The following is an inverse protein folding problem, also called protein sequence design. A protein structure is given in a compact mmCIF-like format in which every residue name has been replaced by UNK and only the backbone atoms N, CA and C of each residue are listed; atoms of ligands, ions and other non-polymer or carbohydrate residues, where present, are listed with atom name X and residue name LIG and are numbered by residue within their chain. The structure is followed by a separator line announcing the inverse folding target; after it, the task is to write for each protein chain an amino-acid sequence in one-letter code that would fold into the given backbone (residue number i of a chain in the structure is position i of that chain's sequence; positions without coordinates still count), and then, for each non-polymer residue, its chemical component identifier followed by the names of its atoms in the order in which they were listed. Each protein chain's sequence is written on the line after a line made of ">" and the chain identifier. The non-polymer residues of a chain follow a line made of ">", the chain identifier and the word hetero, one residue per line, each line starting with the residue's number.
data_IF_954136866473
#
_entry.id   IF_954136866473
#
_cell.length_a   1.000
_cell.length_b   1.000
_cell.length_c   1.000
_cell.angle_alpha   90.00
_cell.angle_beta   90.00
_cell.angle_gamma   90.00
#
_symmetry.space_group_name_H-M   'P 1'
#
loop_
_entity.id
_entity.type
_entity.pdbx_description
1 polymer ?
#
# COMPACT_ATOMS: atom_id res chain seq x y z
N UNK A 1 -12.10 -10.40 -15.65
CA UNK A 1 -12.87 -9.03 -16.89
C UNK A 1 -11.98 -7.89 -16.80
N UNK A 2 -12.02 -7.04 -16.42
CA UNK A 2 -11.31 -5.81 -16.90
C UNK A 2 -10.01 -5.92 -17.85
N UNK A 3 -8.89 -6.71 -17.11
CA UNK A 3 -7.89 -6.55 -17.95
C UNK A 3 -8.30 -7.70 -19.30
N UNK A 4 -9.17 -9.04 -19.81
CA UNK A 4 -9.61 -9.11 -21.06
C UNK A 4 -10.23 -8.28 -21.45
N UNK A 5 -11.10 -6.99 -21.22
CA UNK A 5 -11.44 -6.32 -21.76
C UNK A 5 -10.41 -5.19 -22.72
N UNK A 6 -9.23 -4.94 -21.81
CA UNK A 6 -8.08 -4.56 -22.76
C UNK A 6 -7.50 -4.87 -23.25
N UNK A 7 -7.56 -6.44 -23.54
CA UNK A 7 -7.04 -7.28 -24.04
C UNK A 7 -7.41 -7.88 -25.29
N UNK A 8 -9.03 -7.54 -24.97
CA UNK A 8 -10.10 -7.54 -26.89
C UNK A 8 -9.61 -6.18 -27.31
N UNK A 9 -9.86 -5.17 -27.04
CA UNK A 9 -9.57 -3.91 -27.67
C UNK A 9 -8.58 -3.89 -28.19
N UNK A 10 -7.11 -4.01 -27.48
CA UNK A 10 -6.26 -4.01 -28.22
C UNK A 10 -6.02 -5.14 -29.56
N UNK A 11 -6.57 -6.64 -29.38
CA UNK A 11 -6.78 -6.96 -30.46
C UNK A 11 -7.62 -7.05 -31.64
N UNK A 12 -8.74 -5.81 -31.68
CA UNK A 12 -9.61 -5.48 -32.47
C UNK A 12 -9.15 -4.02 -32.65
N UNK A 13 -7.64 -3.91 -32.94
CA UNK A 13 -7.22 -2.61 -33.58
C UNK A 13 -7.69 -1.00 -32.63
N UNK A 14 -8.43 -1.22 -31.59
CA UNK A 14 -8.67 0.18 -31.02
C UNK A 14 -7.54 0.49 -30.10
N UNK A 15 -7.14 1.54 -30.46
CA UNK A 15 -6.11 2.76 -29.67
C UNK A 15 -7.39 2.87 -28.08
N UNK A 16 -7.30 2.37 -26.82
CA UNK A 16 -7.41 3.08 -25.53
C UNK A 16 -6.62 4.36 -25.07
N UNK A 17 -7.90 5.23 -24.81
CA UNK A 17 -7.09 6.46 -24.56
C UNK A 17 -6.63 6.49 -22.79
N UNK A 18 -6.59 5.11 -22.42
CA UNK A 18 -6.48 4.73 -20.72
C UNK A 18 -5.34 3.84 -20.70
N UNK A 19 -4.62 4.06 -19.30
CA UNK A 19 -3.42 3.41 -19.07
C UNK A 19 -4.33 2.39 -18.13
N UNK A 20 -5.65 2.69 -17.39
CA UNK A 20 -6.24 1.94 -16.35
C UNK A 20 -7.93 2.18 -16.93
N UNK A 21 -8.23 0.96 -16.81
CA UNK A 21 -10.07 0.97 -17.09
C UNK A 21 -10.52 1.37 -16.25
N UNK A 22 -10.58 1.15 -14.83
CA UNK A 22 -11.29 1.30 -13.81
C UNK A 22 -11.34 2.61 -12.96
N UNK A 23 -11.00 4.06 -13.96
CA UNK A 23 -11.21 5.49 -13.89
C UNK A 23 -12.64 5.84 -14.16
N UNK A 24 -13.40 6.57 -13.90
CA UNK A 24 -14.55 7.14 -13.78
C UNK A 24 -14.49 7.57 -14.83
N UNK A 25 -13.29 8.42 -15.73
CA UNK A 25 -13.15 9.36 -16.83
C UNK A 25 -13.01 8.03 -17.58
N UNK A 26 -12.82 7.19 -17.72
CA UNK A 26 -12.75 5.70 -18.11
C UNK A 26 -13.97 4.95 -18.16
N UNK A 27 -14.40 4.71 -16.51
CA UNK A 27 -16.05 4.64 -17.25
C UNK A 27 -17.01 5.32 -17.96
N UNK A 28 -16.86 6.74 -18.21
CA UNK A 28 -17.89 7.31 -18.68
C UNK A 28 -17.18 7.31 -20.23
N UNK A 29 -16.40 7.35 -20.83
CA UNK A 29 -15.70 6.56 -21.67
C UNK A 29 -16.46 5.77 -22.51
N UNK A 30 -16.12 4.64 -22.06
CA UNK A 30 -16.93 3.05 -22.22
C UNK A 30 -18.43 3.07 -22.44
N UNK A 31 -19.09 3.85 -21.75
CA UNK A 31 -20.51 4.30 -21.70
C UNK A 31 -20.85 4.25 -22.98
N UNK A 32 -20.31 5.31 -23.74
CA UNK A 32 -20.76 5.63 -25.00
C UNK A 32 -20.56 5.02 -25.76
N UNK A 33 -19.63 4.20 -26.13
CA UNK A 33 -18.85 3.40 -26.70
C UNK A 33 -20.40 2.44 -27.40
N UNK A 34 -20.41 2.81 -29.42
CA UNK A 34 -21.32 1.97 -29.82
C UNK A 34 -21.94 0.18 -29.26
N UNK A 35 -20.58 -0.28 -28.74
CA UNK A 35 -20.87 -1.74 -28.67
C UNK A 35 -21.30 -2.23 -27.12
N UNK A 36 -22.86 -2.65 -27.29
CA UNK A 36 -23.86 -2.78 -26.21
C UNK A 36 -23.06 -3.64 -24.96
N UNK A 37 -21.90 -4.51 -24.99
CA UNK A 37 -21.21 -4.91 -23.67
C UNK A 37 -20.33 -4.34 -23.19
N UNK A 38 -19.71 -3.55 -23.99
CA UNK A 38 -18.56 -2.24 -23.66
C UNK A 38 -19.44 -1.11 -22.64
N UNK A 39 -20.88 -0.49 -23.36
CA UNK A 39 -21.35 0.53 -22.75
C UNK A 39 -21.65 0.29 -21.14
N UNK A 40 -21.91 -1.31 -20.95
CA UNK A 40 -22.83 -2.15 -19.88
C UNK A 40 -21.65 -2.18 -18.97
N UNK A 41 -20.52 -2.53 -19.46
CA UNK A 41 -18.94 -2.80 -18.72
C UNK A 41 -18.44 -1.07 -18.37
N UNK A 42 -18.73 -0.27 -18.82
CA UNK A 42 -18.52 1.22 -18.53
C UNK A 42 -19.65 2.03 -17.19
N UNK A 43 -21.09 1.37 -17.51
CA UNK A 43 -21.91 1.56 -15.90
C UNK A 43 -21.95 0.96 -14.98
N UNK A 44 -21.26 -0.24 -15.25
CA UNK A 44 -20.94 -1.41 -13.72
C UNK A 44 -19.83 -0.51 -13.16
N UNK A 45 -18.87 -0.21 -14.25
CA UNK A 45 -17.69 0.51 -13.25
C UNK A 45 -18.07 1.56 -13.04
N UNK A 46 -19.11 2.45 -13.34
CA UNK A 46 -18.98 3.98 -13.00
C UNK A 46 -20.06 3.45 -11.67
N UNK A 47 -21.08 2.86 -11.77
CA UNK A 47 -22.23 2.08 -10.01
C UNK A 47 -20.82 1.59 -8.99
N UNK A 48 -20.00 0.61 -9.03
CA UNK A 48 -18.78 -0.02 -8.27
C UNK A 48 -18.11 1.36 -7.73
N UNK A 49 -17.82 2.63 -8.63
CA UNK A 49 -16.54 3.53 -8.32
C UNK A 49 -18.20 3.76 -7.27
N UNK A 50 -18.59 4.88 -7.44
CA UNK A 50 -19.77 5.29 -6.09
C UNK A 50 -20.28 4.66 -5.27
N UNK A 51 -20.15 3.40 -5.56
CA UNK A 51 -20.19 2.49 -3.94
C UNK A 51 -18.81 2.39 -3.30
N UNK A 52 -17.61 2.23 -4.17
CA UNK A 52 -16.48 2.67 -3.34
C UNK A 52 -16.66 3.57 -2.83
N UNK A 53 -16.86 4.91 -3.16
CA UNK A 53 -16.80 6.00 -2.82
C UNK A 53 -17.65 6.18 -1.52
N UNK A 54 -18.96 5.57 -1.51
CA UNK A 54 -19.72 5.65 -0.05
C UNK A 54 -19.11 4.96 1.18
N UNK A 55 -18.22 4.25 0.14
CA UNK A 55 -18.19 2.92 1.29
C UNK A 55 -16.69 3.73 2.17
N UNK A 56 -15.78 4.11 1.42
CA UNK A 56 -14.62 4.83 2.09
C UNK A 56 -15.51 6.44 2.78
N UNK A 57 -16.27 7.09 2.16
CA UNK A 57 -16.93 8.23 3.36
C UNK A 57 -17.26 7.27 4.76
N UNK A 58 -17.40 6.41 4.89
CA UNK A 58 -17.95 5.48 5.87
C UNK A 58 -17.18 5.19 7.04
N UNK A 59 -16.02 4.56 6.28
CA UNK A 59 -15.24 4.47 6.77
C UNK A 59 -14.09 5.87 7.59
N UNK A 60 -14.39 6.58 6.47
CA UNK A 60 -13.75 8.06 7.19
C UNK A 60 -14.32 8.13 8.27
N UNK A 61 -15.85 8.39 8.49
CA UNK A 61 -16.49 8.58 9.68
C UNK A 61 -16.29 7.80 10.79
N UNK A 62 -16.67 6.36 10.86
CA UNK A 62 -15.84 5.11 11.77
C UNK A 62 -14.67 5.27 12.20
N UNK A 63 -13.30 6.17 11.47
CA UNK A 63 -11.96 5.55 11.73
C UNK A 63 -11.76 6.94 13.09
N UNK A 64 -11.53 6.02 14.12
CA UNK A 64 -10.91 6.55 15.16
C UNK A 64 -10.16 8.00 14.79
N UNK A 65 -9.78 9.07 15.49
CA UNK A 65 -8.58 10.14 15.80
C UNK A 65 -7.39 9.30 15.68
N UNK A 66 -7.50 8.33 17.21
CA UNK A 66 -5.76 7.36 17.07
C UNK A 66 -5.41 7.72 15.27
N UNK A 67 -6.21 6.93 14.89
CA UNK A 67 -5.93 6.18 13.60
C UNK A 67 -5.69 7.47 12.51
N UNK A 68 -6.34 8.31 12.27
CA UNK A 68 -6.13 9.64 11.63
C UNK A 68 -4.88 9.94 12.08
N UNK A 69 -4.08 10.35 13.11
CA UNK A 69 -3.18 11.12 13.19
C UNK A 69 -2.37 10.01 12.48
N UNK A 70 -2.35 8.67 11.96
CA UNK A 70 -1.43 7.61 10.70
C UNK A 70 -1.29 8.55 9.55
N UNK A 71 -2.43 9.74 9.34
CA UNK A 71 -2.52 9.85 7.94
C UNK A 71 -1.37 11.17 7.44
N UNK A 72 -0.55 11.70 9.11
CA UNK A 72 0.34 12.47 8.55
C UNK A 72 1.54 11.96 7.92
N UNK A 73 1.75 10.74 7.77
CA UNK A 73 2.79 9.93 7.46
C UNK A 73 2.49 9.76 5.83
N UNK A 74 3.09 10.17 4.84
CA UNK A 74 3.38 10.48 3.59
C UNK A 74 3.06 8.84 3.25
N UNK A 75 2.17 8.77 2.23
CA UNK A 75 1.47 7.35 1.77
C UNK A 75 0.86 6.64 2.79
N UNK A 76 0.17 7.06 3.93
CA UNK A 76 -0.92 6.68 4.17
C UNK A 76 -2.52 7.63 4.01
N UNK A 77 -3.25 6.87 3.60
CA UNK A 77 -4.37 7.64 3.52
C UNK A 77 -5.53 7.05 4.59
N UNK A 78 -6.98 7.49 4.80
CA UNK A 78 -8.07 7.15 6.04
C UNK A 78 -7.71 5.78 5.71
N UNK A 79 -8.26 5.42 4.62
CA UNK A 79 -8.88 3.51 4.55
C UNK A 79 -7.28 2.61 5.28
N UNK A 80 -5.73 2.93 4.79
CA UNK A 80 -4.82 2.37 5.20
C UNK A 80 -4.40 2.28 6.62
N UNK A 81 -4.77 4.11 7.41
CA UNK A 81 -4.89 4.09 8.54
C UNK A 81 -6.24 3.16 9.46
N UNK A 82 -7.00 2.87 8.65
CA UNK A 82 -8.07 2.65 9.39
C UNK A 82 -7.65 0.84 9.52
N UNK A 83 -6.98 0.20 8.57
CA UNK A 83 -6.82 -1.27 8.38
C UNK A 83 -5.38 -1.30 9.40
N UNK A 84 -4.62 -0.35 9.27
CA UNK A 84 -3.16 -0.56 10.32
C UNK A 84 -3.86 -0.41 12.34
N UNK A 85 -4.80 0.43 12.16
CA UNK A 85 -5.69 0.33 13.61
C UNK A 85 -6.60 -0.63 13.90
N UNK A 86 -6.77 -1.32 12.76
CA UNK A 86 -8.01 -2.38 13.24
C UNK A 86 -6.89 -3.40 13.53
N UNK A 87 -6.24 -3.88 12.81
CA UNK A 87 -5.06 -4.93 12.79
C UNK A 87 -3.96 -4.81 14.31
N UNK A 88 -4.34 -3.42 15.12
CA UNK A 88 -3.02 -3.15 16.09
C UNK A 88 -3.79 -3.04 17.33
N UNK A 89 -5.36 -3.13 17.45
CA UNK A 89 -6.66 -2.79 18.20
C UNK A 89 -6.13 -3.69 19.52
N UNK A 90 -6.28 -3.32 20.40
CA UNK A 90 -6.55 -4.70 21.56
C UNK A 90 -4.51 -4.83 21.46
N UNK A 91 -3.54 -4.70 21.04
CA UNK A 91 -2.70 -5.51 21.35
C UNK A 91 -1.36 -4.49 21.55
N UNK A 92 -0.89 -5.09 22.92
CA UNK A 92 0.53 -4.22 23.39
C UNK A 92 1.38 -4.82 22.97
N UNK A 93 2.24 -4.42 22.24
CA UNK A 93 3.45 -4.14 21.70
C UNK A 93 4.83 -3.67 21.87
N UNK A 94 5.64 -3.72 22.10
CA UNK A 94 7.41 -3.23 22.05
C UNK A 94 7.16 -2.59 20.73
N UNK A 95 7.85 -1.74 20.47
CA UNK A 95 8.95 -1.50 18.68
C UNK A 95 9.35 -2.76 18.43
N UNK A 96 10.10 -3.30 19.18
CA UNK A 96 10.83 -4.58 18.27
C UNK A 96 9.62 -5.44 17.87
N UNK A 97 8.79 -6.12 18.84
CA UNK A 97 7.47 -6.76 18.66
C UNK A 97 6.51 -6.71 17.89
N UNK A 98 6.45 -4.84 17.79
CA UNK A 98 5.33 -4.45 15.90
C UNK A 98 6.54 -4.38 15.15
N UNK A 99 7.89 -4.38 15.02
CA UNK A 99 8.26 -4.75 13.61
C UNK A 99 8.29 -6.31 13.24
N UNK A 100 8.38 -6.97 14.16
CA UNK A 100 8.44 -8.43 14.12
C UNK A 100 6.86 -8.91 13.53
N UNK A 101 5.81 -8.20 14.00
CA UNK A 101 4.83 -8.72 13.58
C UNK A 101 4.28 -7.90 12.29
N UNK A 102 4.86 -6.72 11.93
CA UNK A 102 4.62 -6.62 10.76
C UNK A 102 5.48 -7.13 9.31
N UNK A 103 6.30 -8.28 10.33
CA UNK A 103 6.94 -8.76 9.17
C UNK A 103 8.34 -8.13 8.53
N UNK A 104 8.69 -6.81 9.00
CA UNK A 104 9.88 -5.57 8.90
C UNK A 104 11.04 -6.46 9.62
N UNK A 105 11.11 -7.10 10.60
CA UNK A 105 11.69 -7.02 11.49
C UNK A 105 13.11 -8.32 10.55
N UNK A 106 14.24 -8.18 10.62
CA UNK A 106 15.56 -8.72 10.07
C UNK A 106 15.56 -9.94 11.38
N UNK A 107 15.04 -11.17 10.55
CA UNK A 107 15.97 -12.54 10.90
C UNK A 107 17.00 -13.26 11.04
N UNK A 108 17.69 -13.06 11.74
CA UNK A 108 19.20 -13.99 12.14
C UNK A 108 18.88 -15.18 11.15
N UNK A 109 19.99 -15.49 10.53
CA UNK A 109 20.04 -16.91 10.07
C UNK A 109 21.36 -17.01 10.20
N UNK A 110 21.73 -17.53 11.23
CA UNK A 110 23.33 -18.08 11.67
C UNK A 110 23.57 -19.50 11.06
N UNK A 111 24.40 -19.97 10.45
CA UNK A 111 25.28 -21.25 10.52
C UNK A 111 26.75 -21.33 11.03
N UNK A 112 27.02 -21.69 11.82
CA UNK A 112 28.65 -21.74 12.09
C UNK A 112 29.41 -20.04 11.89
N UNK A 113 30.16 -20.52 10.94
CA UNK A 113 30.84 -18.80 10.60
C UNK A 113 30.35 -17.47 9.73
N UNK A 114 29.10 -17.75 9.08
CA UNK A 114 28.32 -16.92 8.63
C UNK A 114 27.34 -16.71 9.24
N UNK A 115 26.69 -15.08 9.36
CA UNK A 115 25.14 -14.77 9.65
C UNK A 115 24.77 -13.83 8.50
N UNK A 116 23.30 -14.21 7.99
CA UNK A 116 22.72 -13.74 7.09
C UNK A 116 21.31 -13.54 7.67
N UNK A 117 20.43 -12.27 7.27
CA UNK A 117 19.54 -12.19 7.46
C UNK A 117 18.66 -12.02 6.39
N UNK A 118 17.58 -12.87 7.58
CA UNK A 118 16.18 -13.31 5.92
C UNK A 118 15.02 -12.42 6.39
N UNK A 119 14.16 -12.46 5.82
CA UNK A 119 12.69 -12.00 6.10
C UNK A 119 11.87 -12.55 7.07
N UNK A 120 11.52 -11.96 8.11
CA UNK A 120 10.30 -12.39 9.08
C UNK A 120 8.74 -12.88 7.60
N UNK A 121 8.87 -14.23 7.80
CA UNK A 121 7.69 -15.12 6.67
C UNK A 121 6.82 -15.04 7.63
N UNK A 122 6.83 -14.71 8.98
CA UNK A 122 5.24 -15.09 9.49
C UNK A 122 4.80 -13.63 10.46
N UNK A 123 5.21 -12.44 9.93
CA UNK A 123 4.39 -11.64 10.37
C UNK A 123 3.26 -11.21 9.39
N UNK A 124 2.39 -10.47 10.23
CA UNK A 124 1.11 -9.68 9.20
C UNK A 124 1.27 -9.33 7.44
N UNK A 125 0.45 -10.01 7.04
CA UNK A 125 0.78 -9.92 5.39
C UNK A 125 0.18 -8.55 5.18
N UNK A 126 -1.13 -7.75 5.62
CA UNK A 126 -1.31 -7.23 5.20
C UNK A 126 -0.74 -6.29 5.49
N UNK A 127 -0.11 -5.75 7.30
CA UNK A 127 0.69 -4.86 7.62
C UNK A 127 2.09 -4.55 6.98
N UNK A 128 2.61 -5.83 6.44
CA UNK A 128 3.96 -6.23 5.67
C UNK A 128 3.93 -5.27 4.45
N UNK A 129 2.24 -5.82 3.31
CA UNK A 129 2.23 -5.21 1.92
C UNK A 129 2.27 -3.35 2.26
N UNK A 130 1.25 -2.97 3.42
CA UNK A 130 0.63 -1.02 3.57
C UNK A 130 2.48 -0.96 3.50
N UNK A 131 3.56 -1.50 4.99
CA UNK A 131 4.57 -0.76 4.76
C UNK A 131 5.73 -0.98 3.58
N UNK A 132 5.29 -2.14 2.66
CA UNK A 132 6.11 -1.78 1.34
C UNK A 132 5.57 -0.85 0.28
N UNK A 133 4.62 -0.94 0.24
CA UNK A 133 3.61 0.02 -0.61
C UNK A 133 4.05 1.45 -0.27
N UNK A 134 3.86 2.01 1.17
CA UNK A 134 4.79 2.98 2.42
C UNK A 134 5.76 3.75 1.76
N UNK A 135 6.77 2.52 1.91
CA UNK A 135 8.05 2.73 1.53
C UNK A 135 8.14 3.25 0.42
N UNK A 136 8.04 2.30 -0.95
CA UNK A 136 7.61 2.96 -2.15
C UNK A 136 6.93 4.25 -2.57
N UNK A 137 6.45 4.31 -1.91
CA UNK A 137 5.80 5.86 -2.03
C UNK A 137 6.99 6.89 -1.35
N UNK A 138 6.99 6.62 -0.24
CA UNK A 138 8.02 7.52 0.39
C UNK A 138 9.50 8.11 -0.58
N UNK A 139 10.38 6.79 -0.73
CA UNK A 139 10.87 7.13 -1.75
C UNK A 139 11.49 8.06 -2.95
N UNK A 140 9.82 7.63 -3.64
CA UNK A 140 9.13 8.73 -4.42
C UNK A 140 8.81 10.22 -4.38
N UNK A 141 8.14 10.21 -3.10
CA UNK A 141 7.81 11.63 -2.94
C UNK A 141 7.70 12.19 -1.54
N UNK A 142 8.32 11.46 -0.45
CA UNK A 142 8.88 12.04 0.72
C UNK A 142 10.65 12.51 0.38
N UNK A 143 10.74 13.57 0.79
CA UNK A 143 12.14 14.20 0.76
C UNK A 143 12.96 13.23 1.89
N UNK A 144 12.38 13.31 3.03
CA UNK A 144 12.98 12.05 4.36
C UNK A 144 13.48 11.19 4.04
N UNK A 145 12.17 10.17 3.24
CA UNK A 145 12.14 8.67 3.12
C UNK A 145 13.34 8.32 1.31
N UNK A 146 12.99 9.38 0.87
CA UNK A 146 14.54 9.59 -0.31
C UNK A 146 15.43 9.59 0.10
N UNK A 147 15.72 10.54 1.10
CA UNK A 147 17.56 10.82 1.48
C UNK A 147 17.84 9.57 2.44
N UNK A 148 16.50 9.31 3.35
CA UNK A 148 17.47 7.74 4.48
C UNK A 148 17.60 6.44 3.44
N UNK A 149 16.52 6.34 2.28
CA UNK A 149 16.96 5.06 1.03
C UNK A 149 18.59 5.45 0.33
N UNK A 150 18.40 6.63 -0.29
CA UNK A 150 19.69 6.65 -0.72
C UNK A 150 20.85 6.39 -0.04
N UNK A 151 20.94 7.27 1.03
CA UNK A 151 22.02 6.81 2.52
C UNK A 151 22.25 5.65 2.73
N UNK A 152 21.06 4.58 2.78
CA UNK A 152 20.87 3.15 3.06
C UNK A 152 22.25 2.16 1.35
N UNK A 153 21.77 2.94 0.35
CA UNK A 153 22.20 2.37 -0.61
C UNK A 153 24.03 3.15 -0.84
N UNK A 154 24.19 4.23 -0.42
CA UNK A 154 26.00 4.95 -0.06
C UNK A 154 26.68 3.76 1.00
N UNK A 155 25.55 2.93 1.70
CA UNK A 155 26.44 2.25 2.68
C UNK A 155 26.22 0.84 2.15
N UNK A 156 26.38 0.21 0.59
CA UNK A 156 26.62 -0.38 0.62
C UNK A 156 25.64 -1.55 0.02
N UNK A 157 24.05 -1.36 0.47
CA UNK A 157 23.57 -1.97 0.65
C UNK A 157 22.01 -2.16 -1.10
N UNK A 158 21.81 -3.35 -1.15
CA UNK A 158 20.99 -3.20 -2.46
C UNK A 158 20.09 -2.77 -2.28
N UNK A 159 19.04 -1.80 -3.22
CA UNK A 159 17.61 -1.45 -3.43
C UNK A 159 17.01 -2.84 -2.59
N UNK A 160 16.70 -3.43 -3.29
CA UNK A 160 15.90 -4.27 -1.83
C UNK A 160 16.00 -4.44 -0.29
N UNK A 161 17.19 -4.46 0.15
CA UNK A 161 18.13 -4.14 1.21
C UNK A 161 17.47 -3.20 1.76
N UNK A 162 17.73 -2.07 1.15
CA UNK A 162 17.58 0.24 1.87
C UNK A 162 16.55 0.13 1.81
N UNK A 163 15.28 -0.51 0.64
CA UNK A 163 13.82 -0.68 1.09
C UNK A 163 13.40 -0.97 2.55
N UNK A 164 13.84 -1.89 2.37
CA UNK A 164 13.72 -2.97 3.93
C UNK A 164 13.57 -1.90 5.17
N UNK A 165 14.76 -1.48 4.81
CA UNK A 165 15.30 -0.32 6.16
C UNK A 165 14.18 0.42 6.37
N UNK A 166 14.45 1.54 5.50
CA UNK A 166 12.66 2.43 5.14
C UNK A 166 11.94 1.81 6.16
N UNK A 167 10.88 0.68 5.54
CA UNK A 167 9.83 -0.43 5.57
C UNK A 167 9.65 0.10 7.58
N UNK A 168 11.67 -0.55 7.80
CA UNK A 168 11.69 -1.05 9.38
C UNK A 168 11.43 0.21 10.10
N UNK A 169 11.90 1.70 9.61
CA UNK A 169 11.74 2.75 9.99
C UNK A 169 10.43 3.16 10.31
N UNK A 170 9.66 2.97 8.99
CA UNK A 170 8.35 3.34 9.37
C UNK A 170 7.20 2.45 10.28
N UNK A 171 7.91 1.51 10.57
CA UNK A 171 7.02 0.59 10.94
C UNK A 171 7.49 1.37 12.75
N UNK A 172 8.62 1.92 13.03
CA UNK A 172 8.47 2.42 14.07
C UNK A 172 7.83 3.99 14.58
N UNK A 173 7.48 4.42 13.41
CA UNK A 173 6.89 5.94 13.11
C UNK A 173 5.58 5.37 13.66
N UNK A 174 4.82 4.48 13.09
CA UNK A 174 3.45 4.01 13.14
C UNK A 174 3.59 3.53 14.67
N UNK A 175 4.46 2.73 15.27
CA UNK A 175 4.42 2.68 16.34
C UNK A 175 4.28 3.37 17.50
N UNK A 176 5.27 4.75 17.51
CA UNK A 176 5.50 5.68 18.38
C UNK A 176 3.48 6.23 18.28
N UNK A 177 3.11 6.84 17.03
CA UNK A 177 1.91 6.84 17.07
C UNK A 177 0.73 6.47 17.72
N UNK A 178 0.84 5.20 17.17
CA UNK A 178 -0.16 4.18 18.16
C UNK A 178 -0.17 3.73 19.26
N UNK A 179 0.92 3.86 20.22
CA UNK A 179 1.18 2.94 21.33
C UNK A 179 2.21 4.19 22.19
N UNK A 180 2.51 5.37 21.92
CA UNK A 180 2.74 5.83 22.67
C UNK A 180 2.62 7.43 23.01
N UNK A 181 1.89 7.78 21.90
CA UNK A 181 1.00 9.06 22.19
C UNK A 181 -0.33 8.89 21.91
#
# INVERSE_FOLDING_TARGET
>A
MINNLKHDFIKSGYVLPFSCLTTQKAANWLKKHEDFIVSNMGEMISVLNEKIKKIEEEIEKETPLKAKRLCVLTGIGVLTASIIYTETKGKKMNKAQFASYCGVAPVECSSGQSSTYRNNKRGNRTLNSILYSMSLHQMRFDAIGSMYFKKKLSEGKTKRQARKCLARRLSDQIWKILFVD
#
